data_IF_196877017352
#
_entry.id   IF_196877017352
#
_cell.length_a   1.000
_cell.length_b   1.000
_cell.length_c   1.000
_cell.angle_alpha   90.00
_cell.angle_beta   90.00
_cell.angle_gamma   90.00
#
_symmetry.space_group_name_H-M   'P 1'
#
loop_
_entity.id
_entity.type
_entity.pdbx_description
1 polymer ?
#
# COMPACT_ATOMS: atom_id res chain seq x y z
N UNK A 1 -73.18 -42.64 25.78
CA UNK A 1 -72.48 -43.46 24.07
C UNK A 1 -71.68 -43.55 24.42
N UNK A 2 -71.21 -44.95 24.87
CA UNK A 2 -70.54 -45.63 23.63
C UNK A 2 -69.40 -44.77 23.06
N UNK A 3 -67.81 -46.06 22.80
CA UNK A 3 -67.79 -47.39 23.58
C UNK A 3 -65.52 -47.15 23.06
N UNK A 4 -65.34 -48.31 23.63
CA UNK A 4 -64.44 -49.12 23.03
C UNK A 4 -62.98 -48.94 22.33
N UNK A 5 -61.59 -49.69 22.89
CA UNK A 5 -60.71 -49.73 22.40
C UNK A 5 -60.29 -50.83 21.01
N UNK A 6 -59.43 -50.59 20.10
CA UNK A 6 -59.00 -51.89 19.64
C UNK A 6 -58.11 -51.53 17.87
N UNK A 7 -56.91 -51.42 18.06
CA UNK A 7 -55.77 -51.87 17.13
C UNK A 7 -56.10 -52.24 15.35
N UNK A 8 -54.60 -51.37 15.03
CA UNK A 8 -53.91 -52.40 14.02
C UNK A 8 -53.07 -51.68 12.92
N UNK A 9 -51.67 -51.35 13.10
CA UNK A 9 -50.92 -51.81 12.30
C UNK A 9 -51.31 -52.24 10.71
N UNK A 10 -50.08 -51.60 9.94
CA UNK A 10 -49.47 -52.17 8.95
C UNK A 10 -49.32 -50.92 7.17
N UNK A 11 -48.21 -50.86 7.11
CA UNK A 11 -47.51 -50.83 5.69
C UNK A 11 -47.78 -49.08 4.92
N UNK A 12 -46.54 -49.08 4.59
CA UNK A 12 -45.30 -48.90 3.51
C UNK A 12 -46.21 -48.01 3.03
N UNK A 13 -45.60 -46.56 2.43
CA UNK A 13 -45.84 -45.71 1.37
C UNK A 13 -44.31 -45.22 1.19
N UNK A 14 -43.11 -45.52 0.29
CA UNK A 14 -42.29 -44.45 -0.33
C UNK A 14 -42.99 -43.48 -1.34
N UNK A 15 -42.37 -42.44 -1.01
CA UNK A 15 -42.12 -41.41 -1.66
C UNK A 15 -40.61 -40.85 -1.59
N UNK A 16 -39.82 -41.43 -2.65
CA UNK A 16 -38.27 -40.91 -2.83
C UNK A 16 -38.47 -39.11 -3.52
N UNK A 17 -38.97 -38.35 -2.90
CA UNK A 17 -38.26 -36.87 -3.43
C UNK A 17 -36.60 -36.93 -3.62
N UNK A 18 -36.28 -36.75 -4.08
CA UNK A 18 -34.48 -36.71 -4.41
C UNK A 18 -34.88 -34.58 -4.52
N UNK A 19 -34.32 -34.17 -3.47
CA UNK A 19 -34.45 -32.90 -3.06
C UNK A 19 -33.07 -32.82 -3.50
N UNK A 20 -32.48 -32.28 -4.83
CA UNK A 20 -31.27 -31.34 -4.23
C UNK A 20 -31.20 -30.13 -3.53
N UNK A 21 -30.42 -30.82 -2.39
CA UNK A 21 -29.90 -29.04 -1.49
C UNK A 21 -29.04 -28.66 -2.51
N UNK A 22 -29.24 -28.11 -2.73
CA UNK A 22 -27.94 -26.88 -3.38
C UNK A 22 -27.11 -26.63 -1.87
N UNK A 23 -25.85 -27.15 -1.94
CA UNK A 23 -24.92 -26.82 -0.42
C UNK A 23 -24.59 -25.63 -0.91
N UNK A 24 -24.81 -24.59 -0.64
CA UNK A 24 -24.32 -23.30 -0.80
C UNK A 24 -23.40 -23.47 0.61
N UNK A 25 -22.13 -23.86 0.62
CA UNK A 25 -20.72 -24.05 1.30
C UNK A 25 -20.67 -22.32 1.33
N UNK A 26 -21.58 -21.37 2.33
CA UNK A 26 -21.12 -20.41 2.70
C UNK A 26 -21.02 -20.69 4.03
N UNK A 27 -20.34 -21.83 4.52
CA UNK A 27 -19.35 -21.40 6.04
C UNK A 27 -17.82 -20.62 5.53
N UNK A 28 -17.12 -20.60 6.50
CA UNK A 28 -17.38 -19.62 7.71
C UNK A 28 -16.03 -18.80 7.76
N UNK A 29 -16.16 -17.20 8.48
CA UNK A 29 -14.94 -16.71 9.08
C UNK A 29 -14.18 -16.68 8.86
N UNK A 30 -13.47 -16.43 7.96
CA UNK A 30 -11.80 -16.38 7.44
C UNK A 30 -11.51 -14.75 8.20
N UNK A 31 -11.33 -14.49 9.77
CA UNK A 31 -10.47 -13.96 10.14
C UNK A 31 -9.27 -14.35 10.42
N UNK A 32 -8.91 -14.29 8.95
CA UNK A 32 -6.91 -14.58 8.50
C UNK A 32 -6.78 -13.86 7.85
N UNK A 33 -6.35 -13.13 8.41
CA UNK A 33 -5.04 -11.73 7.96
C UNK A 33 -4.17 -12.56 7.21
N UNK A 34 -4.52 -11.84 5.57
CA UNK A 34 -3.59 -12.20 4.48
C UNK A 34 -2.38 -12.79 4.79
N UNK A 35 -1.81 -13.99 5.03
CA UNK A 35 -0.57 -14.41 5.03
C UNK A 35 -0.45 -15.59 4.01
N UNK A 36 -1.27 -16.33 3.80
CA UNK A 36 -1.46 -17.33 2.83
C UNK A 36 -1.44 -17.02 1.13
N UNK A 37 -0.92 -15.77 0.72
CA UNK A 37 -0.85 -15.85 -1.33
C UNK A 37 0.54 -16.56 -1.11
N UNK A 38 0.28 -17.52 -2.06
CA UNK A 38 1.79 -18.21 -2.40
C UNK A 38 2.37 -16.93 -3.37
N UNK A 39 3.48 -16.42 -3.59
CA UNK A 39 4.43 -15.51 -4.17
C UNK A 39 4.80 -16.34 -5.67
N UNK A 40 3.98 -16.00 -7.06
CA UNK A 40 4.54 -17.19 -7.73
C UNK A 40 6.13 -16.56 -8.72
N UNK A 41 6.30 -15.08 -8.30
CA UNK A 41 7.83 -14.66 -9.35
C UNK A 41 7.24 -14.95 -10.82
N UNK A 42 5.90 -14.30 -10.89
CA UNK A 42 5.91 -14.43 -12.39
C UNK A 42 6.15 -13.20 -13.00
N UNK A 43 5.80 -11.79 -12.20
CA UNK A 43 6.27 -10.26 -12.48
C UNK A 43 7.48 -10.29 -11.11
N UNK A 44 8.69 -10.62 -11.85
CA UNK A 44 9.52 -9.98 -10.61
C UNK A 44 9.60 -8.87 -10.09
N UNK A 45 9.46 -8.12 -10.83
CA UNK A 45 9.76 -6.56 -10.86
C UNK A 45 8.86 -5.71 -10.19
N UNK A 46 9.00 -5.37 -9.65
CA UNK A 46 8.04 -3.91 -8.78
C UNK A 46 7.27 -3.35 -9.84
N UNK A 47 5.65 -2.93 -10.00
CA UNK A 47 4.95 -2.73 -9.06
C UNK A 47 4.43 -4.57 -9.03
N UNK A 48 4.97 -5.54 -9.93
CA UNK A 48 4.58 -6.88 -9.40
C UNK A 48 2.82 -7.23 -10.17
N UNK A 49 2.65 -6.21 -11.26
CA UNK A 49 2.01 -6.20 -12.28
C UNK A 49 2.31 -5.56 -13.51
N UNK A 50 1.41 -5.89 -14.87
CA UNK A 50 1.67 -5.37 -16.18
C UNK A 50 0.85 -4.08 -15.89
N UNK A 51 1.51 -2.99 -16.13
CA UNK A 51 0.90 -1.98 -16.23
C UNK A 51 1.66 -0.71 -16.97
N UNK A 52 1.67 0.39 -17.44
CA UNK A 52 2.49 1.34 -17.65
C UNK A 52 3.21 2.17 -16.80
N UNK A 53 4.38 1.65 -16.73
CA UNK A 53 5.48 2.12 -15.47
C UNK A 53 6.04 3.45 -16.13
N UNK A 54 5.88 3.88 -17.14
CA UNK A 54 6.43 5.07 -17.66
C UNK A 54 5.50 6.62 -17.96
N UNK A 55 4.18 5.57 -18.04
CA UNK A 55 3.48 7.06 -18.69
C UNK A 55 2.81 7.45 -17.54
N UNK A 56 2.17 8.75 -16.76
CA UNK A 56 1.49 9.14 -15.87
C UNK A 56 1.08 10.14 -15.07
N UNK A 57 0.45 10.62 -14.98
CA UNK A 57 0.00 12.10 -14.00
C UNK A 57 1.08 12.19 -12.60
N UNK A 58 1.25 11.44 -12.05
CA UNK A 58 1.48 11.12 -10.46
C UNK A 58 2.88 10.72 -10.21
N UNK A 59 3.64 11.50 -9.33
CA UNK A 59 4.69 10.36 -8.64
C UNK A 59 4.98 11.38 -7.46
N UNK A 60 5.81 10.39 -6.46
CA UNK A 60 6.05 10.82 -5.44
C UNK A 60 7.28 12.03 -5.73
N UNK A 61 7.49 13.31 -4.91
CA UNK A 61 8.60 13.90 -4.62
C UNK A 61 9.75 13.21 -4.16
N UNK A 62 10.98 13.58 -4.88
CA UNK A 62 12.09 12.72 -5.02
C UNK A 62 12.90 12.54 -3.13
N UNK A 63 12.16 13.47 -2.48
CA UNK A 63 12.77 13.68 -1.24
C UNK A 63 10.97 13.51 -0.38
N UNK A 64 11.10 12.52 1.14
CA UNK A 64 10.69 12.14 2.34
C UNK A 64 11.05 13.06 3.13
N UNK A 65 10.14 13.55 4.29
CA UNK A 65 10.73 14.08 5.87
C UNK A 65 10.44 13.16 6.72
N UNK A 66 11.39 13.50 7.91
CA UNK A 66 10.88 12.51 9.01
C UNK A 66 9.85 13.86 10.04
N UNK A 67 8.74 13.69 10.63
CA UNK A 67 8.41 14.00 11.02
C UNK A 67 8.31 14.16 12.84
N UNK A 68 9.38 13.41 13.27
CA UNK A 68 9.29 12.65 14.58
C UNK A 68 8.54 11.38 14.85
N UNK A 69 9.09 10.66 15.65
CA UNK A 69 9.07 9.05 16.24
C UNK A 69 8.51 7.99 14.75
N UNK A 70 7.63 7.80 14.40
CA UNK A 70 7.46 6.79 13.15
C UNK A 70 6.74 7.26 12.32
N UNK A 71 6.95 8.33 12.11
CA UNK A 71 6.20 9.43 10.99
C UNK A 71 7.07 10.11 10.06
N UNK A 72 6.53 9.53 8.93
CA UNK A 72 7.05 10.26 7.89
C UNK A 72 6.16 10.23 6.64
N UNK A 73 6.60 11.87 5.92
CA UNK A 73 6.38 12.25 4.88
C UNK A 73 6.65 12.62 3.62
N UNK A 74 5.66 12.32 2.51
CA UNK A 74 5.97 12.20 1.31
C UNK A 74 5.04 13.02 0.38
N UNK A 75 5.34 14.15 -0.37
CA UNK A 75 5.33 14.98 -1.32
C UNK A 75 4.65 14.30 -2.33
N UNK A 76 3.16 14.41 -2.98
CA UNK A 76 2.70 13.65 -4.34
C UNK A 76 2.83 15.42 -5.11
N UNK A 77 3.54 15.13 -6.60
CA UNK A 77 3.72 15.61 -7.91
C UNK A 77 3.06 15.20 -9.10
N UNK A 78 2.72 16.48 -9.52
CA UNK A 78 1.95 15.90 -11.12
C UNK A 78 2.66 16.60 -12.31
N UNK A 79 2.54 15.72 -12.99
CA UNK A 79 3.63 15.40 -14.07
C UNK A 79 2.89 15.94 -15.23
N UNK A 80 2.88 17.72 -15.27
CA UNK A 80 1.81 17.90 -16.83
C UNK A 80 2.75 18.53 -17.66
N UNK A 81 3.67 18.18 -17.90
CA UNK A 81 4.74 18.12 -19.38
C UNK A 81 3.91 17.26 -20.27
N UNK A 82 3.20 17.94 -21.37
CA UNK A 82 2.77 16.81 -22.55
C UNK A 82 3.77 16.04 -23.26
N UNK A 83 5.41 16.85 -23.31
CA UNK A 83 6.42 15.85 -24.25
C UNK A 83 6.55 14.93 -23.41
N UNK A 84 6.39 14.28 -21.86
CA UNK A 84 6.54 13.20 -21.30
C UNK A 84 5.39 12.42 -20.80
N UNK A 85 4.08 13.23 -20.58
CA UNK A 85 2.82 12.76 -20.83
C UNK A 85 1.42 12.46 -21.14
N UNK A 86 1.15 11.60 -22.33
CA UNK A 86 0.59 11.57 -23.54
C UNK A 86 -0.46 10.51 -23.41
N UNK A 87 -0.45 9.70 -22.56
CA UNK A 87 -1.68 8.25 -22.63
C UNK A 87 -2.64 8.92 -21.99
N UNK A 88 -3.54 8.13 -21.63
CA UNK A 88 -4.93 8.45 -20.78
C UNK A 88 -4.42 8.40 -19.46
N UNK A 89 -2.88 7.22 -19.07
CA UNK A 89 -2.69 7.92 -17.77
C UNK A 89 -2.10 8.52 -17.36
N UNK A 90 -2.39 9.83 -18.18
CA UNK A 90 -1.89 11.82 -17.91
C UNK A 90 -3.55 12.40 -17.39
N UNK A 91 -4.46 11.97 -17.27
CA UNK A 91 -5.95 12.10 -16.81
C UNK A 91 -6.08 11.30 -15.90
N UNK A 92 -6.27 10.63 -15.70
CA UNK A 92 -6.32 8.93 -14.86
C UNK A 92 -6.66 9.80 -13.62
N UNK A 93 -7.62 9.34 -12.76
CA UNK A 93 -7.48 9.47 -11.23
C UNK A 93 -6.72 8.60 -10.52
N UNK A 94 -5.81 9.28 -9.84
CA UNK A 94 -5.17 8.47 -8.51
C UNK A 94 -5.68 7.77 -7.51
N UNK A 95 -5.98 6.56 -7.45
CA UNK A 95 -6.80 5.63 -6.70
C UNK A 95 -5.74 5.19 -6.22
N UNK A 96 -4.64 5.08 -5.78
CA UNK A 96 -3.69 4.04 -4.92
C UNK A 96 -1.62 4.18 -4.99
N UNK A 97 -1.98 4.00 -3.88
CA UNK A 97 -0.08 4.16 -3.84
C UNK A 97 0.00 3.01 -3.29
N UNK A 98 1.06 1.90 -3.99
CA UNK A 98 1.99 1.12 -3.46
C UNK A 98 3.49 1.46 -3.67
N UNK A 99 3.94 1.00 -2.54
CA UNK A 99 5.21 0.96 -1.77
C UNK A 99 6.28 -0.54 -1.76
N UNK A 100 7.30 -0.33 -2.43
CA UNK A 100 8.26 -1.62 -2.39
C UNK A 100 8.77 -1.62 -1.21
N UNK A 101 8.44 -2.70 -0.01
CA UNK A 101 8.91 -2.41 1.26
C UNK A 101 9.37 -4.33 1.19
N UNK A 102 10.53 -4.00 2.40
CA UNK A 102 10.65 -5.43 3.11
C UNK A 102 9.81 -5.99 3.88
N UNK A 103 9.39 -7.46 3.45
CA UNK A 103 8.44 -8.30 3.75
C UNK A 103 8.91 -8.87 4.91
N UNK A 104 10.07 -8.50 5.76
CA UNK A 104 10.41 -8.21 7.33
C UNK A 104 10.10 -7.46 7.95
N UNK A 105 8.76 -6.21 7.43
CA UNK A 105 7.88 -5.57 8.22
C UNK A 105 6.36 -6.11 8.11
N UNK A 106 5.97 -7.65 7.52
CA UNK A 106 4.87 -7.83 7.55
C UNK A 106 4.82 -8.76 8.63
N UNK A 107 4.62 -8.31 10.11
CA UNK A 107 4.87 -9.35 11.30
C UNK A 107 3.09 -8.88 11.56
N UNK A 108 2.61 -10.42 12.16
CA UNK A 108 1.43 -10.05 13.06
C UNK A 108 1.10 -9.47 14.17
N UNK A 109 -0.08 -8.10 13.70
CA UNK A 109 -0.19 -7.42 14.39
C UNK A 109 0.50 -5.86 14.32
N UNK A 110 1.63 -5.76 13.40
CA UNK A 110 2.76 -4.99 13.38
C UNK A 110 1.52 -3.99 11.63
N UNK A 111 1.58 -2.64 11.95
CA UNK A 111 0.36 -1.82 11.25
C UNK A 111 1.23 -0.67 10.82
N UNK A 112 0.24 0.13 9.67
CA UNK A 112 0.94 1.17 9.01
C UNK A 112 -0.65 2.20 9.37
N UNK A 113 -0.75 3.51 9.55
CA UNK A 113 -1.67 4.62 9.69
C UNK A 113 -1.27 5.42 8.79
N UNK A 114 -1.96 5.91 7.72
CA UNK A 114 -1.56 6.82 6.32
C UNK A 114 -3.10 8.01 6.98
N UNK A 115 -1.92 8.91 6.58
CA UNK A 115 -2.90 10.25 6.45
C UNK A 115 -2.63 10.80 5.09
N UNK A 116 -3.71 11.92 4.71
CA UNK A 116 -3.59 12.74 3.43
C UNK A 116 -4.09 14.09 3.67
N UNK A 117 -2.87 15.08 3.33
CA UNK A 117 -3.15 16.67 3.81
C UNK A 117 -3.55 16.62 5.42
N UNK A 118 -3.26 15.59 6.57
CA UNK A 118 -3.29 15.48 7.54
C UNK A 118 -4.54 14.81 8.34
N UNK A 119 -5.08 14.26 7.14
CA UNK A 119 -6.16 14.10 7.51
C UNK A 119 -6.37 12.23 6.74
N UNK A 120 -6.77 11.08 8.18
CA UNK A 120 -6.98 9.95 7.52
C UNK A 120 -7.23 9.52 6.95
N UNK A 121 -6.39 8.30 6.54
CA UNK A 121 -7.18 7.69 4.56
C UNK A 121 -8.34 7.11 4.78
N UNK A 122 -9.35 7.10 3.97
CA UNK A 122 -10.58 6.59 4.09
C UNK A 122 -10.83 5.21 4.57
N UNK A 123 -9.50 4.39 3.66
CA UNK A 123 -9.52 2.67 3.80
C UNK A 123 -8.01 3.18 4.76
N UNK A 124 -7.66 2.08 5.91
CA UNK A 124 -6.66 1.97 6.40
C UNK A 124 -5.23 1.55 5.35
N UNK A 125 -3.81 1.81 5.35
CA UNK A 125 -2.76 1.54 5.08
C UNK A 125 -2.58 -0.12 5.73
N UNK A 126 -2.67 -0.79 4.27
CA UNK A 126 -2.13 -2.27 4.61
C UNK A 126 -0.86 -2.68 4.03
N UNK A 127 -0.25 -4.00 4.99
CA UNK A 127 0.90 -4.58 4.59
C UNK A 127 0.43 -5.84 3.32
N UNK A 128 0.67 -6.32 2.45
CA UNK A 128 0.50 -7.55 1.66
C UNK A 128 1.54 -8.08 0.75
N UNK A 129 1.33 -9.15 0.88
CA UNK A 129 2.14 -10.28 -0.15
C UNK A 129 1.68 -9.85 -1.71
N UNK A 130 2.87 -9.55 -2.66
CA UNK A 130 2.49 -9.51 -4.16
C UNK A 130 2.08 -11.03 -4.69
N UNK A 131 0.94 -10.86 -5.23
CA UNK A 131 0.73 -12.41 -5.66
C UNK A 131 1.85 -12.85 -6.64
N UNK A 132 1.86 -12.07 -7.53
CA UNK A 132 3.00 -12.13 -8.85
C UNK A 132 4.12 -12.06 -8.68
N UNK A 133 4.85 -11.13 -7.51
CA UNK A 133 6.22 -10.78 -6.86
C UNK A 133 7.01 -12.14 -6.44
N UNK A 134 7.59 -11.95 -6.37
CA UNK A 134 8.90 -12.81 -6.07
C UNK A 134 8.85 -13.66 -4.28
N UNK A 135 8.63 -14.69 -3.74
CA UNK A 135 8.87 -14.59 -2.20
C UNK A 135 9.95 -13.60 -1.90
N UNK A 136 9.43 -13.10 -0.68
CA UNK A 136 9.76 -12.38 0.11
C UNK A 136 9.64 -10.86 -0.62
N UNK A 137 8.87 -10.42 -1.36
CA UNK A 137 8.80 -9.08 -1.44
C UNK A 137 7.48 -8.76 -0.59
N UNK A 138 7.32 -7.66 -0.30
CA UNK A 138 6.20 -7.01 0.20
C UNK A 138 5.68 -5.78 -0.20
N UNK A 139 4.26 -5.59 -0.37
CA UNK A 139 4.47 -3.94 -0.28
C UNK A 139 3.19 -3.34 0.97
N UNK A 140 3.55 -2.02 0.80
CA UNK A 140 2.37 -1.30 1.45
C UNK A 140 1.66 -0.77 0.58
N UNK A 141 0.07 -0.83 0.71
CA UNK A 141 -0.59 -0.23 -0.02
C UNK A 141 -1.60 0.44 0.81
N UNK A 142 -2.14 1.60 -0.26
CA UNK A 142 -3.07 3.12 0.41
C UNK A 142 -3.35 3.34 -0.36
N UNK A 143 -5.12 3.12 -0.55
CA UNK A 143 -5.65 2.77 -1.76
C UNK A 143 -7.22 3.96 -1.09
N UNK A 144 -7.73 4.16 -2.08
CA UNK A 144 -9.26 5.08 -2.46
C UNK A 144 -8.70 6.04 -2.10
N UNK A 145 -7.99 6.67 -2.55
CA UNK A 145 -7.04 8.01 -2.83
C UNK A 145 -8.00 8.98 -3.39
N UNK A 146 -8.61 8.64 -4.24
CA UNK A 146 -9.68 9.48 -5.61
C UNK A 146 -8.89 10.84 -5.83
N UNK A 147 -7.13 11.11 -6.29
CA UNK A 147 -7.14 12.69 -6.18
C UNK A 147 -6.97 12.33 -7.89
N UNK A 148 -7.35 13.76 -8.64
CA UNK A 148 -7.55 14.15 -9.96
C UNK A 148 -5.72 15.14 -9.65
N UNK A 149 -5.55 15.96 -10.99
CA UNK A 149 -4.40 16.93 -11.07
C UNK A 149 -3.74 17.76 -10.42
N UNK A 150 -5.39 18.50 -10.05
CA UNK A 150 -5.53 19.50 -9.44
C UNK A 150 -5.42 19.33 -7.67
N UNK A 151 -5.83 17.94 -7.05
CA UNK A 151 -5.87 17.84 -5.50
C UNK A 151 -4.59 17.09 -5.66
N UNK A 152 -3.79 16.28 -6.36
CA UNK A 152 -3.00 15.57 -5.82
C UNK A 152 -1.64 16.53 -6.15
N UNK A 153 -1.97 17.70 -6.79
CA UNK A 153 0.10 19.07 -6.40
C UNK A 153 0.10 19.41 -5.40
N UNK A 154 1.11 18.52 -4.89
CA UNK A 154 1.47 18.88 -3.67
C UNK A 154 0.99 18.48 -2.34
N UNK A 155 -0.12 17.52 -2.30
CA UNK A 155 -0.63 16.80 -1.62
C UNK A 155 0.49 15.69 -0.68
N UNK A 156 -0.21 16.28 0.66
CA UNK A 156 1.01 15.30 1.73
C UNK A 156 0.58 14.24 1.43
N UNK A 157 1.44 13.36 1.53
CA UNK A 157 0.60 11.55 2.21
C UNK A 157 2.08 11.31 3.65
N UNK A 158 1.70 11.72 4.50
CA UNK A 158 2.03 10.70 5.94
C UNK A 158 1.90 9.60 6.09
N UNK A 159 3.00 8.46 6.35
CA UNK A 159 2.30 7.30 7.03
C UNK A 159 3.41 7.41 8.69
N UNK A 160 2.53 6.54 9.33
CA UNK A 160 3.12 6.42 10.82
C UNK A 160 3.51 4.83 10.77
N UNK A 161 4.66 4.64 11.32
CA UNK A 161 4.79 2.70 11.19
C UNK A 161 4.65 2.35 12.90
N UNK A 162 3.97 1.39 12.83
CA UNK A 162 3.77 0.79 14.44
C UNK A 162 3.71 -0.73 14.44
N UNK A 163 5.17 -0.83 15.26
CA UNK A 163 5.70 -2.20 15.22
C UNK A 163 4.66 -3.19 16.40
N UNK A 164 3.91 -4.57 16.74
CA UNK A 164 3.40 -5.38 17.43
C UNK A 164 3.90 -4.97 18.25
N UNK A 165 2.74 -5.66 19.32
CA UNK A 165 2.99 -5.74 20.84
C UNK A 165 4.10 -6.09 21.57
N UNK A 166 4.77 -7.25 20.94
CA UNK A 166 6.37 -7.75 21.13
C UNK A 166 7.26 -6.57 20.35
N UNK A 167 7.16 -5.46 19.76
CA UNK A 167 8.04 -4.65 19.45
C UNK A 167 9.01 -5.04 18.20
N UNK A 168 7.85 -6.05 17.22
CA UNK A 168 8.43 -6.74 15.85
C UNK A 168 7.71 -5.51 14.72
N UNK A 169 8.11 -5.67 13.77
CA UNK A 169 7.63 -5.09 12.69
C UNK A 169 8.27 -3.54 12.16
N UNK A 170 8.03 -2.76 11.18
CA UNK A 170 9.60 -2.03 11.25
C UNK A 170 8.76 -0.71 11.51
N UNK A 171 9.97 0.34 12.38
CA UNK A 171 9.29 1.39 12.95
C UNK A 171 10.40 2.18 12.19
N UNK A 172 11.27 2.23 10.90
CA UNK A 172 11.90 3.54 10.50
C UNK A 172 12.00 2.65 8.77
N UNK A 173 11.56 4.13 7.98
CA UNK A 173 11.82 3.99 6.75
C UNK A 173 13.00 3.29 5.81
N UNK A 174 14.40 3.22 6.72
CA UNK A 174 15.29 2.29 6.48
C UNK A 174 15.05 1.00 6.48
N UNK A 175 14.09 0.02 7.76
CA UNK A 175 14.25 -0.86 7.56
C UNK A 175 12.69 -1.05 6.59
N UNK A 176 11.84 -0.31 6.82
CA UNK A 176 11.02 -0.45 5.43
C UNK A 176 11.10 -0.60 4.14
N UNK A 177 11.76 0.36 3.27
CA UNK A 177 12.12 0.94 2.33
C UNK A 177 13.57 0.12 2.03
N UNK A 178 13.67 -1.31 1.75
CA UNK A 178 15.26 -1.98 1.77
C UNK A 178 15.50 -2.05 0.63
N UNK A 179 15.04 -1.57 -0.81
CA UNK A 179 14.86 -2.80 -1.93
C UNK A 179 16.55 -2.82 -2.81
N UNK A 180 16.95 -3.69 -2.96
CA UNK A 180 18.39 -3.77 -4.05
C UNK A 180 18.56 -2.77 -4.66
N UNK A 181 19.73 -1.99 -4.62
CA UNK A 181 20.05 -1.18 -5.34
C UNK A 181 20.34 0.32 -5.51
N UNK A 182 19.34 0.35 -4.15
CA UNK A 182 19.14 1.58 -3.16
C UNK A 182 19.94 1.77 -2.23
N UNK A 183 20.09 3.11 -1.74
CA UNK A 183 20.11 3.44 0.30
C UNK A 183 19.41 3.28 0.87
N UNK A 184 19.53 2.07 1.70
CA UNK A 184 18.32 2.47 2.90
C UNK A 184 17.72 3.34 3.11
N UNK A 185 16.41 3.51 3.23
CA UNK A 185 15.29 4.37 3.48
C UNK A 185 14.79 5.12 1.89
N UNK A 186 15.95 4.61 1.00
CA UNK A 186 15.08 5.05 -0.27
C UNK A 186 13.36 4.12 -0.53
N UNK A 187 12.56 4.92 -1.07
CA UNK A 187 10.96 3.98 -1.04
C UNK A 187 10.62 4.56 -2.01
N UNK A 188 10.52 3.23 -3.04
CA UNK A 188 10.23 2.87 -4.45
C UNK A 188 8.52 3.22 -4.64
N UNK A 189 8.12 3.64 -5.31
CA UNK A 189 6.45 3.40 -4.80
C UNK A 189 6.13 4.12 -6.46
N UNK A 190 4.90 2.99 -6.80
CA UNK A 190 3.54 3.10 -7.96
C UNK A 190 2.43 3.69 -7.73
N UNK A 191 1.94 4.47 -8.55
CA UNK A 191 0.61 5.49 -8.49
C UNK A 191 0.21 4.92 -9.66
N UNK A 192 -0.98 4.30 -8.95
CA UNK A 192 -1.83 3.65 -9.22
C UNK A 192 -3.67 4.54 -9.67
N UNK A 193 -3.94 3.82 -11.46
CA UNK A 193 -5.50 4.32 -11.43
C UNK A 193 -6.43 3.52 -11.30
N UNK A 194 -7.66 3.27 -11.57
CA UNK A 194 -8.41 2.54 -10.67
C UNK A 194 -8.48 1.14 -11.50
N UNK A 195 -8.00 1.14 -12.38
CA UNK A 195 -7.89 -0.06 -13.52
C UNK A 195 -6.56 -0.73 -12.71
N UNK A 196 -5.60 -0.49 -12.44
CA UNK A 196 -4.37 -0.32 -12.37
C UNK A 196 -3.66 -0.75 -13.74
N UNK A 197 -4.35 0.41 -14.77
CA UNK A 197 -3.50 0.10 -16.05
C UNK A 197 -2.49 0.86 -16.28
N UNK A 198 -2.32 2.11 -15.55
CA UNK A 198 -1.58 3.04 -14.70
C UNK A 198 -0.60 2.71 -13.75
N UNK A 199 0.78 2.79 -13.96
CA UNK A 199 1.53 2.87 -13.11
C UNK A 199 3.18 3.17 -12.63
N UNK A 200 3.22 4.57 -13.12
CA UNK A 200 4.13 5.10 -13.39
C UNK A 200 4.49 5.32 -11.76
N UNK A 201 6.43 4.85 -12.04
CA UNK A 201 7.19 4.79 -10.64
C UNK A 201 7.65 5.99 -10.24
N UNK A 202 7.97 6.23 -9.17
CA UNK A 202 8.88 7.22 -8.10
C UNK A 202 9.78 6.35 -7.67
N UNK A 203 10.98 7.42 -7.07
CA UNK A 203 12.05 7.20 -5.79
C UNK A 203 11.93 8.57 -4.66
N UNK A 204 12.10 8.24 -3.72
CA UNK A 204 11.68 9.58 -2.50
C UNK A 204 12.43 8.90 -1.51
N UNK A 205 13.86 9.56 -1.83
CA UNK A 205 14.91 9.45 -0.23
C UNK A 205 14.54 10.49 0.56
N UNK A 206 15.55 10.55 1.55
CA UNK A 206 15.65 11.40 2.86
C UNK A 206 16.11 12.63 2.52
N UNK A 207 15.10 13.76 2.36
CA UNK A 207 15.91 15.39 2.38
C UNK A 207 17.46 15.25 2.89
N UNK A 208 18.09 15.83 2.13
CA UNK A 208 19.81 16.10 2.63
C UNK A 208 19.33 17.43 3.23
N UNK A 209 20.19 17.42 4.57
CA UNK A 209 19.69 18.67 5.23
C UNK A 209 20.59 19.60 4.63
N UNK A 210 20.47 20.94 4.32
CA UNK A 210 20.86 21.87 3.81
C UNK A 210 22.26 21.88 3.84
N UNK A 211 23.26 22.35 3.23
CA UNK A 211 24.69 22.81 3.23
C UNK A 211 25.02 23.84 4.28
N UNK A 212 26.21 23.43 5.53
CA UNK A 212 25.80 24.40 6.09
C UNK A 212 26.11 25.80 5.31
N UNK A 213 26.20 27.54 6.07
CA UNK A 213 26.51 28.29 5.26
C UNK A 213 27.88 28.69 5.38
N UNK A 214 28.73 29.08 4.20
CA UNK A 214 29.96 29.31 3.99
C UNK A 214 30.51 30.05 5.58
N UNK A 215 31.59 29.82 5.78
CA UNK A 215 32.60 30.62 6.82
C UNK A 215 32.74 31.84 6.50
N UNK A 216 32.08 32.99 7.40
CA UNK A 216 32.41 34.29 7.29
C UNK A 216 34.06 34.72 6.87
N UNK A 217 34.18 35.62 5.94
CA UNK A 217 35.57 35.62 5.77
C UNK A 217 36.02 36.49 6.81
N UNK A 218 37.60 36.47 7.00
CA UNK A 218 38.09 36.60 8.53
C UNK A 218 38.11 38.67 8.26
N UNK A 219 38.12 39.25 9.10
CA UNK A 219 38.09 40.36 9.16
C UNK A 219 39.46 41.15 8.50
N UNK A 220 39.14 42.29 7.64
CA UNK A 220 40.21 42.72 7.12
C UNK A 220 40.84 43.34 8.58
N UNK A 221 42.55 43.03 7.92
CA UNK A 221 43.40 43.71 8.31
C UNK A 221 43.28 45.82 8.79
N UNK A 222 43.62 45.36 10.58
CA UNK A 222 44.01 46.81 10.94
C UNK A 222 44.86 48.02 10.41
N UNK A 223 43.89 49.10 9.91
CA UNK A 223 45.10 50.19 8.96
C UNK A 223 46.18 50.06 9.95
N UNK A 224 47.00 50.53 8.62
CA UNK A 224 48.74 50.58 9.03
C UNK A 224 49.14 51.53 10.11
N UNK A 225 49.74 52.03 10.86
CA UNK A 225 50.13 52.89 11.80
C UNK A 225 50.85 54.00 11.03
#
# INVERSE_FOLDING_TARGET
MTHKTFYFSRLIGIALTVGWVVNASAWENEYEFTVNRVQTGAIPDFPFRNCDTNNGAYLLAPAWRPMGGTKYCFNIEVMNDPNTCWSSCCTATLHKIEFNVSDSCLVPGAYVTATLNGVPTRVGATFDKPPYGNPGSGILRITQLGLDTETAQGAELCITLKPNRARQGCTTLEQLCSSPGFPAGTCTAAMFDAGCDCCPISQAAQARPPPPPPPSPPPPPPPPP
#
